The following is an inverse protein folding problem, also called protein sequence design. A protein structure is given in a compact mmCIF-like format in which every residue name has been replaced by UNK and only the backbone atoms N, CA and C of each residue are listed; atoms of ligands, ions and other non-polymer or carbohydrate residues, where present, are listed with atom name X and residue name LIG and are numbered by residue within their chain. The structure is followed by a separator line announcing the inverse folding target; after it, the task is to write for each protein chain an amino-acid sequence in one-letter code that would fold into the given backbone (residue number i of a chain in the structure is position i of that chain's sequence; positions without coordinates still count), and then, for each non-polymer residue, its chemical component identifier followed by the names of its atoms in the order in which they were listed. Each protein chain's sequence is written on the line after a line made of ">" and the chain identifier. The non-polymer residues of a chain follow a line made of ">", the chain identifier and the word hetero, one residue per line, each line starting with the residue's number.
data_IF_420094338893
#
_entry.id   IF_420094338893
#
_cell.length_a   1.000
_cell.length_b   1.000
_cell.length_c   1.000
_cell.angle_alpha   90.00
_cell.angle_beta   90.00
_cell.angle_gamma   90.00
#
_symmetry.space_group_name_H-M   'P 1'
#
loop_
_entity.id
_entity.type
_entity.pdbx_description
1 polymer ?
#
# COMPACT_ATOMS: atom_id res chain seq x y z
N UNK A 1 21.96 2.37 -10.25
CA UNK A 1 21.13 1.76 -10.84
C UNK A 1 19.66 1.70 -11.05
N UNK A 2 19.10 2.95 -10.48
CA UNK A 2 17.79 2.75 -10.59
C UNK A 2 17.07 3.75 -11.18
N UNK A 3 17.57 4.65 -12.39
CA UNK A 3 16.76 5.14 -13.52
C UNK A 3 16.61 3.70 -14.74
N UNK A 4 17.20 2.60 -14.78
CA UNK A 4 17.09 1.86 -15.60
C UNK A 4 15.57 1.08 -15.79
N UNK A 5 15.16 0.97 -13.78
CA UNK A 5 13.86 0.59 -13.57
C UNK A 5 12.56 1.34 -13.62
N UNK A 6 12.98 2.31 -13.63
CA UNK A 6 11.87 3.73 -13.77
C UNK A 6 11.45 4.14 -15.35
N UNK A 7 12.48 3.84 -16.21
CA UNK A 7 11.96 3.78 -17.64
C UNK A 7 11.58 2.59 -18.03
N UNK A 8 11.86 1.59 -17.79
CA UNK A 8 10.83 -0.05 -18.07
C UNK A 8 9.57 -0.08 -17.33
N UNK A 9 9.15 0.63 -16.18
CA UNK A 9 8.21 0.68 -15.95
C UNK A 9 7.53 2.05 -16.45
N UNK A 10 7.93 2.96 -16.65
CA UNK A 10 7.15 3.68 -17.71
C UNK A 10 6.71 3.54 -19.26
N UNK A 11 7.58 2.58 -20.22
CA UNK A 11 7.12 2.44 -20.87
C UNK A 11 6.47 1.34 -21.08
N UNK A 12 5.98 0.46 -19.93
CA UNK A 12 5.24 -0.43 -20.09
C UNK A 12 3.79 0.01 -19.37
N UNK A 13 3.75 1.05 -19.07
CA UNK A 13 2.04 1.65 -18.69
C UNK A 13 1.59 1.89 -19.71
N UNK A 14 2.18 2.52 -21.07
CA UNK A 14 1.70 2.79 -22.49
C UNK A 14 1.40 1.78 -23.09
N UNK A 15 1.87 0.38 -23.15
CA UNK A 15 0.82 -1.03 -24.06
C UNK A 15 0.41 -1.46 -23.40
N UNK A 16 0.38 -1.44 -21.60
CA UNK A 16 -1.04 -1.68 -20.83
C UNK A 16 -2.59 -0.77 -20.89
N UNK A 17 -1.93 0.85 -21.13
CA UNK A 17 -3.25 1.41 -21.33
C UNK A 17 -3.73 0.95 -22.74
N UNK A 18 -3.01 0.63 -23.91
CA UNK A 18 -3.37 0.67 -25.01
C UNK A 18 -3.86 -0.76 -25.11
N UNK A 19 -3.06 -1.84 -24.25
CA UNK A 19 -4.58 -3.31 -24.30
C UNK A 19 -5.67 -3.02 -23.65
N UNK A 20 -5.96 -1.83 -22.57
CA UNK A 20 -6.93 -1.19 -22.02
C UNK A 20 -8.29 -1.14 -22.51
N UNK A 21 -7.98 -0.44 -23.91
CA UNK A 21 -8.45 0.61 -25.09
C UNK A 21 -8.95 -0.81 -26.12
N UNK A 22 -8.38 -1.46 -26.36
CA UNK A 22 -8.76 -2.65 -27.55
C UNK A 22 -9.27 -3.59 -26.41
N UNK A 23 -9.09 -4.22 -25.16
CA UNK A 23 -10.27 -4.74 -24.93
C UNK A 23 -11.71 -3.89 -24.47
N UNK A 24 -11.77 -2.61 -24.21
CA UNK A 24 -13.01 -1.81 -24.23
C UNK A 24 -13.83 -2.17 -25.54
N UNK A 25 -13.09 -2.04 -26.87
CA UNK A 25 -13.51 -2.34 -27.86
C UNK A 25 -13.81 -3.79 -28.37
N UNK A 26 -13.60 -4.39 -27.72
CA UNK A 26 -13.92 -6.35 -27.91
C UNK A 26 -15.05 -6.56 -26.66
N UNK A 27 -16.09 -5.35 -26.30
CA UNK A 27 -16.82 -5.08 -25.41
C UNK A 27 -17.94 -5.39 -26.45
N UNK A 28 -17.81 -4.80 -27.87
CA UNK A 28 -18.97 -5.46 -28.72
C UNK A 28 -18.94 -6.61 -29.30
N UNK A 29 -18.55 -7.34 -28.99
CA UNK A 29 -18.54 -8.92 -29.16
C UNK A 29 -19.00 -9.81 -27.98
N UNK A 30 -19.73 -9.13 -27.19
CA UNK A 30 -20.75 -10.19 -26.26
C UNK A 30 -19.47 -11.15 -25.34
N UNK A 31 -18.05 -10.81 -25.19
CA UNK A 31 -17.48 -11.36 -24.27
C UNK A 31 -17.00 -11.01 -23.18
N UNK A 32 -17.80 -9.94 -22.14
CA UNK A 32 -17.52 -8.77 -21.13
C UNK A 32 -17.18 -9.67 -20.31
N UNK A 33 -17.50 -11.03 -19.96
CA UNK A 33 -16.55 -11.76 -18.67
C UNK A 33 -15.13 -11.79 -19.20
N UNK A 34 -14.83 -12.12 -20.06
CA UNK A 34 -13.09 -12.64 -20.37
C UNK A 34 -12.48 -11.16 -20.34
N UNK A 35 -12.98 -10.24 -21.23
CA UNK A 35 -12.92 -8.68 -21.22
C UNK A 35 -12.40 -8.19 -19.27
N UNK A 36 -13.19 -8.38 -18.57
CA UNK A 36 -13.07 -8.19 -16.97
C UNK A 36 -12.33 -8.91 -16.69
N UNK A 37 -12.14 -9.64 -16.70
CA UNK A 37 -10.73 -10.39 -16.32
C UNK A 37 -9.41 -10.06 -17.24
N UNK A 38 -9.34 -9.89 -17.90
CA UNK A 38 -7.89 -9.27 -18.48
C UNK A 38 -7.54 -7.78 -17.94
N UNK A 39 -9.30 -6.94 -17.75
CA UNK A 39 -9.08 -5.65 -17.24
C UNK A 39 -8.29 -5.75 -16.06
N UNK A 40 -8.92 -6.72 -14.98
CA UNK A 40 -8.31 -6.70 -13.96
C UNK A 40 -7.17 -7.32 -13.63
N UNK A 41 -6.68 -8.17 -14.18
CA UNK A 41 -5.30 -8.60 -14.68
C UNK A 41 -4.19 -7.37 -14.79
N UNK A 42 -4.99 -6.89 -15.92
CA UNK A 42 -3.90 -5.57 -16.07
C UNK A 42 -4.19 -4.34 -15.01
N UNK A 43 -5.00 -4.11 -14.39
CA UNK A 43 -4.94 -3.49 -12.97
C UNK A 43 -3.87 -3.87 -11.97
N UNK A 44 -3.79 -5.01 -11.74
CA UNK A 44 -3.20 -5.60 -10.68
C UNK A 44 -1.29 -5.24 -11.39
N UNK A 45 -1.31 -5.93 -12.66
CA UNK A 45 -0.08 -5.62 -13.40
C UNK A 45 0.78 -3.91 -13.09
N UNK A 46 -0.45 -3.08 -13.33
CA UNK A 46 -0.18 -1.67 -13.22
C UNK A 46 0.18 -1.58 -11.62
N UNK A 47 -0.71 -1.80 -10.63
CA UNK A 47 -0.14 -1.56 -9.55
C UNK A 47 1.54 -2.49 -9.16
N UNK A 48 1.35 -3.65 -9.12
CA UNK A 48 2.79 -4.31 -9.27
C UNK A 48 4.02 -3.26 -9.52
N UNK A 49 4.08 -2.94 -10.84
CA UNK A 49 4.67 -1.77 -11.82
C UNK A 49 5.20 -0.52 -10.76
N UNK A 50 3.78 -0.17 -10.65
CA UNK A 50 3.86 1.04 -9.34
C UNK A 50 4.48 1.14 -8.14
N UNK A 51 4.26 -0.25 -7.87
CA UNK A 51 5.04 -0.68 -6.55
C UNK A 51 6.32 -1.08 -6.50
N UNK A 52 7.14 -1.64 -7.11
CA UNK A 52 8.00 -2.18 -7.28
C UNK A 52 9.02 -0.92 -8.07
N UNK A 53 8.51 -0.04 -8.87
CA UNK A 53 8.86 1.62 -8.74
C UNK A 53 9.10 2.73 -7.38
N UNK A 54 7.74 2.02 -6.54
CA UNK A 54 8.51 3.07 -5.57
C UNK A 54 8.98 2.64 -4.27
N UNK A 55 9.57 0.86 -4.74
CA UNK A 55 10.86 0.52 -4.02
C UNK A 55 11.96 0.63 -4.36
N UNK A 56 11.89 0.86 -5.64
CA UNK A 56 13.36 1.14 -6.36
C UNK A 56 13.51 3.02 -6.20
N UNK A 57 12.63 3.76 -6.09
CA UNK A 57 12.77 5.30 -5.67
C UNK A 57 12.83 5.34 -4.38
N UNK A 58 12.18 4.97 -3.42
CA UNK A 58 12.26 4.83 -2.13
C UNK A 58 13.89 4.93 -1.30
N UNK A 59 14.78 3.71 -2.11
CA UNK A 59 16.03 3.69 -1.80
C UNK A 59 16.58 5.37 -2.29
N UNK A 60 16.05 6.53 -2.68
CA UNK A 60 16.64 7.84 -3.15
C UNK A 60 16.13 8.75 -1.65
N UNK A 61 17.36 9.38 -1.59
CA UNK A 61 17.91 10.80 -0.88
C UNK A 61 16.94 11.76 -0.33
N UNK A 62 15.57 11.06 0.35
CA UNK A 62 15.06 11.97 1.55
C UNK A 62 15.59 12.23 2.46
N UNK A 63 15.76 13.35 2.68
CA UNK A 63 17.00 14.09 4.07
C UNK A 63 15.45 13.62 5.23
N UNK A 64 16.37 13.83 6.41
CA UNK A 64 14.64 13.99 7.63
C UNK A 64 15.22 15.24 7.80
N UNK A 65 13.74 15.35 7.82
CA UNK A 65 13.69 17.10 8.33
C UNK A 65 12.38 17.08 9.38
N UNK A 66 12.54 18.16 10.19
CA UNK A 66 11.33 18.26 11.41
C UNK A 66 10.07 18.35 10.83
N UNK A 67 9.46 16.78 11.28
CA UNK A 67 8.21 17.11 10.49
C UNK A 67 6.98 16.99 11.14
N UNK A 68 5.47 17.43 11.53
CA UNK A 68 4.30 17.00 12.09
C UNK A 68 4.08 15.73 11.72
N UNK A 69 3.65 15.00 12.70
CA UNK A 69 3.30 13.48 12.24
C UNK A 69 1.93 13.74 12.47
N UNK A 70 1.48 14.19 13.30
CA UNK A 70 -0.17 14.63 13.55
C UNK A 70 -1.07 14.89 12.02
N UNK A 71 -0.12 15.93 11.44
CA UNK A 71 -0.90 16.76 10.25
C UNK A 71 -0.71 15.25 9.46
N UNK A 72 0.63 14.55 9.48
CA UNK A 72 1.07 13.18 7.98
C UNK A 72 -0.44 12.51 8.51
N UNK A 73 -0.46 12.14 9.70
CA UNK A 73 -1.46 10.91 9.88
C UNK A 73 -3.05 11.14 9.84
N UNK A 74 -3.43 12.92 9.94
CA UNK A 74 -4.81 13.18 9.74
C UNK A 74 -4.89 12.77 7.77
N UNK A 75 -4.04 13.44 6.98
CA UNK A 75 -3.30 12.92 5.17
C UNK A 75 -3.67 11.91 5.09
N UNK A 76 -3.16 10.88 6.12
CA UNK A 76 -3.28 9.24 5.65
C UNK A 76 -4.85 8.87 5.40
N UNK A 77 -5.34 9.23 7.07
CA UNK A 77 -6.88 8.85 7.26
C UNK A 77 -7.53 9.66 6.56
N UNK A 78 -7.56 10.53 5.75
CA UNK A 78 -8.72 11.24 4.69
C UNK A 78 -8.60 10.79 3.73
N UNK A 79 -7.52 9.81 3.16
CA UNK A 79 -6.93 9.62 2.08
C UNK A 79 -7.93 8.02 1.75
N UNK A 80 -8.55 7.64 3.10
CA UNK A 80 -9.53 6.31 3.36
C UNK A 80 -10.55 7.16 3.85
N UNK A 81 -11.13 8.27 4.14
CA UNK A 81 -12.12 8.84 3.89
C UNK A 81 -13.42 8.17 3.34
N UNK A 82 -12.88 7.92 1.98
CA UNK A 82 -13.59 7.42 1.05
C UNK A 82 -14.11 5.62 0.80
N UNK A 83 -13.18 4.80 1.33
CA UNK A 83 -13.49 3.59 1.47
C UNK A 83 -14.32 3.07 2.35
N UNK A 84 -15.07 4.02 3.37
CA UNK A 84 -16.34 3.50 4.04
C UNK A 84 -15.21 2.78 5.47
N UNK A 85 -14.07 2.82 5.51
CA UNK A 85 -13.51 2.31 6.52
C UNK A 85 -13.23 3.47 7.95
N UNK A 86 -13.38 2.50 9.12
CA UNK A 86 -13.42 3.78 10.24
C UNK A 86 -12.33 3.38 10.75
N UNK A 87 -11.52 4.67 11.20
CA UNK A 87 -9.86 4.79 11.53
C UNK A 87 -10.25 5.46 12.49
N UNK A 88 -9.83 4.90 13.74
CA UNK A 88 -9.56 5.41 15.30
C UNK A 88 -8.50 6.22 15.31
N UNK A 89 -7.92 7.89 15.39
CA UNK A 89 -6.50 8.09 16.08
C UNK A 89 -6.58 8.48 17.27
N UNK A 90 -5.63 7.61 18.27
CA UNK A 90 -5.24 7.70 19.38
C UNK A 90 -3.89 9.05 19.43
N UNK A 91 -4.62 10.28 19.85
CA UNK A 91 -3.20 11.47 20.15
C UNK A 91 -2.89 11.71 21.36
N UNK A 92 -1.21 11.86 21.60
CA UNK A 92 -0.51 11.49 22.41
C UNK A 92 0.44 12.17 22.37
N UNK A 93 0.88 13.52 22.99
CA UNK A 93 1.95 14.05 23.53
C UNK A 93 2.28 15.11 21.91
N UNK A 94 4.00 15.30 21.96
CA UNK A 94 4.27 15.91 20.60
C UNK A 94 4.50 15.16 19.46
N UNK A 95 4.17 15.78 18.82
CA UNK A 95 4.38 15.22 17.27
C UNK A 95 5.02 15.80 16.37
N UNK A 96 6.05 16.53 16.64
CA UNK A 96 6.90 17.24 15.94
C UNK A 96 8.38 15.94 16.18
N UNK A 97 9.35 15.49 14.74
CA UNK A 97 9.97 14.53 14.89
C UNK A 97 10.59 15.05 13.77
N UNK A 98 12.16 14.82 13.48
CA UNK A 98 12.96 14.77 12.09
C UNK A 98 13.18 13.53 11.87
N UNK A 99 11.93 13.39 10.73
CA UNK A 99 12.57 12.16 9.89
C UNK A 99 11.80 12.42 8.40
N UNK A 100 11.37 11.62 7.47
CA UNK A 100 11.37 11.21 6.33
C UNK A 100 9.81 10.98 6.01
N UNK A 101 9.45 12.45 5.57
CA UNK A 101 8.05 12.85 5.58
C UNK A 101 7.55 11.55 4.56
N UNK A 102 7.89 11.62 3.12
CA UNK A 102 7.47 10.83 2.45
C UNK A 102 7.41 9.47 2.35
N UNK A 103 8.70 8.72 3.04
CA UNK A 103 8.88 7.95 3.71
C UNK A 103 7.82 7.28 4.50
N UNK A 104 7.75 7.51 5.68
CA UNK A 104 6.57 7.46 6.47
C UNK A 104 5.53 7.84 6.28
N UNK A 105 4.62 8.30 4.82
CA UNK A 105 3.37 8.49 4.65
C UNK A 105 3.17 7.11 3.95
N UNK A 106 3.84 6.97 3.26
CA UNK A 106 4.39 5.73 1.92
C UNK A 106 4.25 4.36 2.79
N UNK A 107 4.29 4.07 4.54
CA UNK A 107 4.77 3.25 5.56
C UNK A 107 3.33 2.96 5.87
N UNK A 108 3.05 4.12 6.20
CA UNK A 108 1.30 4.57 7.08
C UNK A 108 0.64 4.20 6.10
N UNK A 109 0.36 3.92 4.86
CA UNK A 109 -0.32 3.92 4.11
C UNK A 109 -0.65 2.41 3.48
N UNK A 110 0.09 1.51 3.44
CA UNK A 110 0.61 0.52 3.22
C UNK A 110 -0.15 -0.34 4.72
N UNK A 111 0.59 -0.07 5.76
CA UNK A 111 -0.38 -0.36 7.33
C UNK A 111 -1.45 -0.09 6.93
N UNK A 112 -2.05 0.87 7.14
CA UNK A 112 -4.05 0.85 6.84
C UNK A 112 -4.36 0.43 6.31
N UNK A 113 -3.84 0.19 4.66
CA UNK A 113 -4.56 -0.42 3.52
C UNK A 113 -4.45 -2.03 4.17
N UNK A 114 -3.44 -2.20 4.64
CA UNK A 114 -3.73 -4.11 4.82
C UNK A 114 -4.55 -4.10 6.18
N UNK A 115 -4.56 -2.89 6.94
CA UNK A 115 -5.66 -3.57 8.78
C UNK A 115 -7.05 -3.37 7.95
N UNK A 116 -7.04 -2.36 7.28
CA UNK A 116 -8.62 -2.40 6.77
C UNK A 116 -9.14 -3.19 5.46
N UNK A 117 -8.21 -4.16 4.68
CA UNK A 117 -8.48 -4.99 4.02
C UNK A 117 -8.94 -6.26 4.79
N UNK A 118 -8.02 -6.26 6.02
CA UNK A 118 -7.94 -7.52 6.31
C UNK A 118 -8.56 -7.70 8.23
N UNK A 119 -9.14 -6.47 8.08
CA UNK A 119 -9.79 -5.95 9.73
C UNK A 119 -10.88 -6.36 9.81
N UNK A 120 -11.62 -7.38 8.65
CA UNK A 120 -13.21 -7.77 8.95
C UNK A 120 -14.15 -6.59 9.17
N UNK A 121 -13.76 -5.24 8.51
CA UNK A 121 -14.70 -4.52 8.54
C UNK A 121 -14.85 -3.66 9.86
N UNK A 122 -14.14 -3.72 10.69
CA UNK A 122 -13.45 -3.41 12.22
C UNK A 122 -12.79 -1.99 12.14
N UNK A 123 -12.93 -1.32 13.08
CA UNK A 123 -12.15 -0.06 13.08
C UNK A 123 -11.05 -0.48 13.47
N UNK A 124 -9.86 0.50 12.33
CA UNK A 124 -8.79 0.17 12.50
C UNK A 124 -8.25 1.39 13.89
N UNK A 125 -7.05 0.83 14.30
CA UNK A 125 -6.87 1.91 15.34
C UNK A 125 -5.59 2.68 15.00
N UNK A 126 -4.87 3.58 15.20
CA UNK A 126 -3.59 4.26 15.37
C UNK A 126 -3.57 5.00 16.61
N UNK A 127 -2.08 4.64 17.25
CA UNK A 127 -1.49 5.18 18.22
C UNK A 127 -0.06 5.72 17.94
N UNK A 128 0.19 6.65 18.56
CA UNK A 128 1.35 6.90 18.36
C UNK A 128 2.19 7.16 19.78
N UNK A 129 3.43 7.24 20.44
CA UNK A 129 4.11 7.64 21.27
C UNK A 129 5.72 8.25 21.05
N UNK A 130 5.85 9.24 21.54
CA UNK A 130 6.77 9.96 21.53
C UNK A 130 8.41 9.34 22.59
N UNK A 131 9.10 8.75 22.52
CA UNK A 131 9.82 8.61 23.86
C UNK A 131 11.11 9.44 23.84
N UNK A 132 12.05 8.81 24.17
CA UNK A 132 13.00 9.43 24.54
C UNK A 132 14.30 9.44 23.12
N UNK A 133 14.11 8.57 22.36
CA UNK A 133 15.01 7.76 21.61
C UNK A 133 14.35 8.27 20.02
N UNK A 134 13.16 8.54 20.02
CA UNK A 134 12.14 8.66 18.76
C UNK A 134 10.76 8.76 18.84
N UNK A 135 10.04 8.29 17.96
CA UNK A 135 8.85 8.22 18.14
C UNK A 135 8.67 6.47 17.35
N UNK A 136 7.45 6.15 18.06
CA UNK A 136 6.61 5.02 18.07
C UNK A 136 5.43 4.96 17.65
N UNK A 137 5.00 4.79 16.03
CA UNK A 137 3.72 4.02 15.80
C UNK A 137 2.95 2.87 15.59
N UNK A 138 2.31 3.04 16.04
CA UNK A 138 1.45 1.28 15.95
C UNK A 138 0.08 1.74 15.37
N UNK A 139 -0.49 0.71 13.88
CA UNK A 139 -1.64 0.40 13.53
C UNK A 139 -1.98 -0.95 14.31
N UNK A 140 -3.40 -1.07 13.92
CA UNK A 140 -3.58 -2.43 15.37
C UNK A 140 -5.23 -2.59 13.79
N UNK A 141 -5.37 -3.94 13.53
CA UNK A 141 -6.74 -4.01 13.05
C UNK A 141 -7.47 -5.16 14.06
N UNK A 142 -8.42 -5.98 14.02
CA UNK A 142 -9.17 -6.67 14.43
C UNK A 142 -9.16 -8.07 13.02
N UNK A 143 -8.36 -8.25 12.78
CA UNK A 143 -8.28 -9.62 12.10
C UNK A 143 -8.10 -10.79 12.49
N UNK A 144 -7.65 -11.43 11.45
CA UNK A 144 -7.02 -13.19 11.72
C UNK A 144 -5.95 -12.96 12.70
N UNK A 145 -4.90 -11.77 12.20
CA UNK A 145 -3.92 -11.85 12.63
C UNK A 145 -2.60 -12.42 11.95
N UNK A 146 -1.38 -13.39 11.84
CA UNK A 146 -0.44 -13.52 11.21
C UNK A 146 -0.24 -14.66 12.27
N UNK A 147 -0.02 -15.90 11.80
CA UNK A 147 0.85 -16.98 12.15
C UNK A 147 2.12 -16.61 12.40
N UNK A 148 2.22 -17.08 13.46
CA UNK A 148 4.20 -16.61 14.15
C UNK A 148 4.92 -16.97 13.39
N UNK A 149 5.04 -18.06 12.81
CA UNK A 149 5.87 -19.19 11.62
C UNK A 149 5.93 -17.50 10.42
N UNK A 150 4.92 -17.29 10.21
CA UNK A 150 4.82 -16.23 9.34
C UNK A 150 5.53 -14.98 8.89
N UNK A 151 5.69 -14.66 10.60
CA UNK A 151 5.73 -13.16 10.99
C UNK A 151 7.14 -12.01 10.33
N UNK A 152 8.38 -13.29 9.89
CA UNK A 152 8.97 -12.52 9.07
C UNK A 152 9.12 -12.56 7.71
N UNK A 153 8.53 -13.59 7.09
CA UNK A 153 8.41 -13.89 5.74
C UNK A 153 7.55 -12.84 5.45
N UNK A 154 6.18 -12.78 6.04
CA UNK A 154 5.63 -11.71 5.25
C UNK A 154 6.60 -9.93 4.76
N UNK A 155 7.12 -10.06 5.08
CA UNK A 155 7.95 -8.80 5.02
C UNK A 155 8.96 -8.98 3.53
N UNK A 156 8.74 -10.00 2.77
CA UNK A 156 9.55 -10.43 1.49
C UNK A 156 8.64 -10.20 0.76
N UNK A 157 9.75 -9.37 -0.42
CA UNK A 157 8.53 -9.36 -1.32
C UNK A 157 8.22 -10.35 -2.44
N UNK A 158 6.84 -10.06 -2.37
CA UNK A 158 5.86 -11.37 -3.32
C UNK A 158 5.08 -12.21 -1.70
N UNK A 159 4.95 -11.80 -0.75
CA UNK A 159 5.08 -13.46 -0.05
C UNK A 159 3.50 -13.09 0.39
N UNK A 160 2.97 -14.10 0.46
CA UNK A 160 1.26 -13.91 0.71
C UNK A 160 0.95 -15.22 1.63
N UNK A 161 0.20 -14.92 2.59
CA UNK A 161 -0.20 -15.89 3.67
C UNK A 161 -1.66 -16.59 3.08
N UNK A 162 -2.44 -16.42 2.18
CA UNK A 162 -3.34 -16.91 1.35
C UNK A 162 -2.98 -17.67 0.11
N UNK A 163 -3.05 -19.09 -0.64
CA UNK A 163 -2.91 -19.55 -1.78
C UNK A 163 -3.65 -19.09 -2.63
N UNK A 164 -5.10 -18.42 -2.24
CA UNK A 164 -6.44 -18.07 -2.94
C UNK A 164 -6.20 -16.93 -3.78
N UNK A 165 -6.38 -16.82 -5.06
CA UNK A 165 -6.80 -15.78 -5.76
C UNK A 165 -8.37 -15.24 -5.35
N UNK A 166 -8.64 -15.34 -4.79
CA UNK A 166 -9.93 -14.57 -4.39
C UNK A 166 -9.99 -12.75 -4.51
N UNK A 167 -10.85 -12.64 -5.50
CA UNK A 167 -10.47 -11.00 -5.64
C UNK A 167 -10.40 -10.11 -4.82
N UNK A 168 -11.33 -10.24 -3.94
CA UNK A 168 -12.12 -9.24 -3.15
C UNK A 168 -11.06 -8.81 -2.04
N UNK A 169 -9.67 -9.60 -1.62
CA UNK A 169 -8.57 -9.43 -0.63
C UNK A 169 -6.74 -8.79 -1.71
N UNK A 170 -7.11 -9.02 -2.76
CA UNK A 170 -6.05 -9.26 -3.67
C UNK A 170 -5.00 -7.84 -3.53
N UNK A 171 -4.00 -7.99 -2.76
CA UNK A 171 -3.07 -7.49 -2.84
C UNK A 171 -1.83 -7.67 -3.29
N UNK A 172 -0.56 -7.21 -3.86
CA UNK A 172 0.21 -7.99 -4.47
C UNK A 172 1.43 -8.87 -3.66
N UNK A 173 1.29 -8.62 -2.42
CA UNK A 173 2.25 -9.16 -1.30
C UNK A 173 3.71 -8.26 -1.38
N UNK A 174 3.62 -6.86 -2.16
CA UNK A 174 4.50 -5.90 -1.65
C UNK A 174 4.20 -4.58 -0.69
N UNK A 175 3.34 -4.53 -0.15
CA UNK A 175 2.72 -3.81 0.48
C UNK A 175 3.48 -3.80 2.24
N UNK A 176 3.89 -5.01 2.55
CA UNK A 176 4.89 -4.97 4.20
C UNK A 176 6.23 -5.25 3.52
N UNK A 177 6.56 -5.04 2.28
CA UNK A 177 7.94 -5.45 1.95
C UNK A 177 8.67 -3.96 1.24
N UNK A 178 7.25 -3.15 1.72
CA UNK A 178 7.41 -1.61 1.66
C UNK A 178 7.79 -0.87 3.20
N UNK A 179 7.27 -1.50 3.81
CA UNK A 179 7.54 -1.19 5.19
C UNK A 179 8.48 -1.12 5.82
N UNK A 180 9.48 -2.20 5.15
CA UNK A 180 10.85 -2.03 5.86
C UNK A 180 12.13 -1.66 5.21
#
# INVERSE_FOLDING_TARGET
>A
RTTLLAGISHDLRTPLARMRVELELLRDNDNTSLIQGLENDIAEMETLIAQTLLLARGLGKEEAAPTDVCALLDDVIDGFGRSGATIELDRHGECIVRLKAESLKRVLRNLVENAVSYGDGKPVRIAYHKGAHGMTIGVSDRGPGIPVAEREAIFEPFHRLEASRNRSTGGSGLGLAIVR
#
